data_IF_918711468414
#
_entry.id   IF_918711468414
#
_cell.length_a   1.000
_cell.length_b   1.000
_cell.length_c   1.000
_cell.angle_alpha   90.00
_cell.angle_beta   90.00
_cell.angle_gamma   90.00
#
_symmetry.space_group_name_H-M   'P 1'
#
loop_
_entity.id
_entity.type
_entity.pdbx_description
1 polymer ?
#
# COMPACT_ATOMS: atom_id res chain seq x y z
N UNK A 1 -1.63 -20.79 26.40
CA UNK A 1 -0.15 -20.92 25.26
C UNK A 1 -1.18 -19.94 23.83
N UNK A 2 -0.37 -19.14 23.47
CA UNK A 2 -1.05 -18.36 22.79
C UNK A 2 -0.27 -18.65 21.51
N UNK A 3 -1.01 -19.08 20.11
CA UNK A 3 -0.58 -18.83 18.82
C UNK A 3 -0.41 -17.92 18.17
N UNK A 4 0.64 -17.36 17.92
CA UNK A 4 0.88 -16.14 16.48
C UNK A 4 0.79 -17.04 15.63
N UNK A 5 0.09 -16.45 14.47
CA UNK A 5 -0.26 -18.00 13.31
C UNK A 5 0.28 -16.63 12.12
N UNK A 6 0.00 -15.08 12.20
CA UNK A 6 0.81 -14.12 11.28
C UNK A 6 1.64 -13.22 12.77
N UNK A 7 2.25 -12.94 11.65
CA UNK A 7 2.99 -10.94 12.58
C UNK A 7 3.47 -9.85 10.84
N UNK A 8 2.82 -8.97 11.16
CA UNK A 8 2.43 -7.94 10.05
C UNK A 8 3.93 -6.98 10.21
N UNK A 9 4.60 -6.31 9.34
CA UNK A 9 4.92 -5.13 9.16
C UNK A 9 4.00 -3.67 9.12
N UNK A 10 3.53 -3.46 9.64
CA UNK A 10 2.60 -1.64 9.86
C UNK A 10 3.48 -1.10 9.74
N UNK A 11 2.95 0.25 8.96
CA UNK A 11 2.79 1.87 9.49
C UNK A 11 2.19 2.72 8.51
N UNK A 12 2.29 4.22 8.39
CA UNK A 12 1.75 5.20 8.00
C UNK A 12 2.71 5.43 6.74
N UNK A 13 2.20 5.77 5.59
CA UNK A 13 2.60 6.24 4.26
C UNK A 13 2.30 7.40 4.05
N UNK A 14 3.10 8.47 3.54
CA UNK A 14 2.84 9.82 3.13
C UNK A 14 3.75 10.02 2.03
N UNK A 15 3.18 10.03 0.51
CA UNK A 15 4.09 9.98 -0.60
C UNK A 15 3.55 11.13 -1.19
N UNK A 16 4.86 11.88 -1.73
CA UNK A 16 4.02 13.15 -2.39
C UNK A 16 4.92 13.17 -3.53
N UNK A 17 4.67 13.70 -5.18
CA UNK A 17 4.78 13.59 -6.37
C UNK A 17 4.30 14.31 -7.10
N UNK A 18 4.69 16.09 -7.25
CA UNK A 18 4.36 17.50 -7.96
C UNK A 18 2.41 17.48 -7.86
N UNK A 19 1.97 16.98 -9.04
CA UNK A 19 0.59 16.84 -8.78
C UNK A 19 -0.39 16.17 -7.65
N UNK A 20 0.19 14.73 -6.81
CA UNK A 20 -0.43 13.86 -6.22
C UNK A 20 0.36 13.72 -4.85
N UNK A 21 -0.68 14.01 -3.77
CA UNK A 21 -0.81 13.17 -2.20
C UNK A 21 -1.15 12.10 -1.87
N UNK A 22 -0.11 11.22 -1.54
CA UNK A 22 -1.20 9.48 -1.07
C UNK A 22 -0.39 9.51 0.04
N UNK A 23 -1.48 9.21 0.85
CA UNK A 23 -1.83 9.15 2.46
C UNK A 23 -2.26 7.99 2.54
N UNK A 24 -1.76 6.63 4.03
CA UNK A 24 -2.84 6.24 4.98
C UNK A 24 -2.04 5.29 5.22
N UNK A 25 -2.10 4.00 5.39
CA UNK A 25 -1.51 2.91 5.78
C UNK A 25 -1.41 1.52 5.43
N UNK A 26 -0.46 1.15 5.96
CA UNK A 26 0.57 -0.45 5.03
C UNK A 26 0.35 -1.68 5.79
N UNK A 27 0.27 -2.57 5.45
CA UNK A 27 1.06 -3.63 5.81
C UNK A 27 2.10 -4.44 5.24
N UNK A 28 2.73 -5.34 5.07
CA UNK A 28 3.95 -6.16 5.01
C UNK A 28 3.56 -7.49 5.40
N UNK A 29 3.57 -8.29 4.71
CA UNK A 29 3.81 -9.67 5.37
C UNK A 29 5.61 -10.01 5.47
N UNK A 30 5.77 -10.07 6.80
CA UNK A 30 7.61 -10.17 6.65
C UNK A 30 7.95 -11.50 6.77
N UNK A 31 7.49 -12.79 6.02
CA UNK A 31 7.65 -13.81 5.29
C UNK A 31 8.09 -13.24 3.66
N UNK A 32 7.20 -12.94 3.76
CA UNK A 32 7.37 -12.36 1.56
C UNK A 32 7.78 -11.46 1.32
N UNK A 33 7.68 -10.40 2.13
CA UNK A 33 8.34 -9.03 1.77
C UNK A 33 7.14 -8.36 1.22
N UNK A 34 6.05 -8.96 1.16
CA UNK A 34 5.04 -8.22 -0.16
C UNK A 34 4.24 -7.19 0.70
N UNK A 35 3.54 -6.33 -0.15
CA UNK A 35 2.45 -5.86 0.51
C UNK A 35 1.29 -6.42 1.03
N UNK A 36 0.85 -6.57 2.10
CA UNK A 36 -0.69 -7.22 1.93
C UNK A 36 -1.40 -6.44 1.93
N UNK A 37 -1.62 -5.19 2.66
CA UNK A 37 -2.16 -4.34 2.64
C UNK A 37 -2.15 -2.77 2.45
N UNK A 38 -2.57 -2.11 1.91
CA UNK A 38 -2.31 -0.90 1.16
C UNK A 38 -3.74 0.36 1.47
N UNK A 39 -4.27 1.11 2.45
CA UNK A 39 -5.24 1.73 2.74
C UNK A 39 -4.72 3.17 2.42
N UNK A 40 -5.23 3.89 0.87
CA UNK A 40 -4.77 5.38 0.93
C UNK A 40 -5.64 6.18 0.51
N UNK A 41 -5.81 7.85 1.00
CA UNK A 41 -6.35 8.72 0.04
C UNK A 41 -5.54 9.09 -0.60
N UNK A 42 -5.95 9.79 -1.76
CA UNK A 42 -5.33 10.20 -3.27
C UNK A 42 -5.87 11.66 -2.81
N UNK A 43 -5.03 12.68 -2.92
CA UNK A 43 -5.50 13.81 -3.59
C UNK A 43 -4.08 14.18 -5.03
N UNK A 44 -4.84 14.73 -5.71
CA UNK A 44 -4.69 15.63 -7.27
C UNK A 44 -4.75 17.25 -7.22
N UNK A 45 -3.48 17.72 -7.15
CA UNK A 45 -4.07 19.27 -7.07
C UNK A 45 -4.57 19.52 -5.55
N UNK A 46 -4.05 19.39 -5.04
CA UNK A 46 -4.40 19.50 -3.28
C UNK A 46 -5.72 19.21 -3.17
N UNK A 47 -6.98 18.79 -4.45
CA UNK A 47 -8.19 18.66 -4.45
C UNK A 47 -8.08 16.61 -3.91
N UNK A 48 -9.21 16.46 -3.29
CA UNK A 48 -9.78 14.81 -3.13
C UNK A 48 -9.93 14.67 -4.45
N UNK A 49 -9.24 13.15 -4.48
CA UNK A 49 -9.46 12.42 -5.93
C UNK A 49 -10.05 11.04 -5.44
N UNK A 50 -10.17 10.32 -4.35
CA UNK A 50 -10.54 8.93 -4.13
C UNK A 50 -10.11 8.40 -3.20
N UNK A 51 -10.29 7.37 -2.92
CA UNK A 51 -9.21 6.16 -1.86
C UNK A 51 -9.13 4.90 -3.05
N UNK A 52 -7.91 4.73 -2.59
CA UNK A 52 -7.13 2.90 -3.01
C UNK A 52 -7.39 2.54 -1.51
N UNK A 53 -7.79 0.89 -2.30
CA UNK A 53 -7.82 0.07 -0.87
C UNK A 53 -6.82 -1.09 -1.82
N UNK A 54 -5.99 -1.64 -1.64
CA UNK A 54 -5.71 -2.95 -1.78
C UNK A 54 -5.12 -4.00 -0.96
N UNK A 55 -5.75 -5.45 -0.96
CA UNK A 55 -5.42 -6.15 -0.26
C UNK A 55 -5.17 -7.43 -0.94
N UNK A 56 -4.19 -8.11 -0.20
CA UNK A 56 -4.17 -9.70 -0.67
C UNK A 56 -5.25 -10.81 -0.38
N UNK A 57 -6.09 -11.34 -1.55
CA UNK A 57 -6.84 -12.37 -1.49
C UNK A 57 -6.08 -13.64 -1.91
N UNK A 58 -5.62 -14.68 -1.10
CA UNK A 58 -4.74 -15.90 -1.66
C UNK A 58 -3.33 -15.29 -2.24
N UNK A 59 -3.62 -15.41 -3.57
CA UNK A 59 -2.17 -15.48 -4.48
C UNK A 59 -2.42 -14.10 -4.99
N UNK A 60 -3.58 -13.39 -5.09
CA UNK A 60 -3.67 -12.20 -5.62
C UNK A 60 -3.75 -11.02 -5.03
N UNK A 61 -3.01 -10.05 -5.73
CA UNK A 61 -3.45 -8.72 -4.56
C UNK A 61 -4.40 -8.05 -5.45
N UNK A 62 -5.83 -7.68 -5.37
CA UNK A 62 -6.87 -6.83 -5.56
C UNK A 62 -6.55 -5.98 -5.11
N UNK A 63 -7.40 -5.02 -6.21
CA UNK A 63 -7.25 -3.12 -6.15
C UNK A 63 -8.80 -2.89 -6.27
N UNK A 64 -9.04 -1.89 -5.04
CA UNK A 64 -10.65 -1.12 -5.08
C UNK A 64 -10.22 0.09 -5.28
N UNK A 65 -10.97 1.23 -6.09
CA UNK A 65 -10.50 2.46 -6.17
C UNK A 65 -11.77 2.60 -6.17
N UNK A 66 -11.71 3.60 -4.98
CA UNK A 66 -13.40 4.19 -3.87
C UNK A 66 -13.52 5.51 -4.39
N UNK A 67 -14.61 6.32 -5.13
CA UNK A 67 -15.01 7.65 -5.00
C UNK A 67 -13.83 8.24 -5.82
N UNK A 68 -13.78 7.51 -6.89
CA UNK A 68 -12.26 7.67 -7.60
C UNK A 68 -13.15 8.21 -9.10
N UNK A 69 -12.33 9.49 -10.09
CA UNK A 69 -12.98 9.30 -11.23
C UNK A 69 -12.46 8.07 -12.20
N UNK A 70 -13.14 8.00 -12.98
CA UNK A 70 -12.51 7.40 -14.18
C UNK A 70 -11.26 7.33 -14.60
N UNK A 71 -11.42 8.46 -14.93
CA UNK A 71 -10.38 9.11 -15.82
C UNK A 71 -9.17 9.47 -15.01
N UNK A 72 -8.86 9.25 -13.88
CA UNK A 72 -7.86 9.70 -13.04
C UNK A 72 -7.20 8.22 -12.31
N UNK A 73 -8.02 7.09 -12.93
CA UNK A 73 -7.60 5.72 -12.27
C UNK A 73 -6.26 4.88 -12.89
N UNK A 74 -6.27 5.54 -14.35
CA UNK A 74 -4.98 4.98 -15.14
C UNK A 74 -3.44 5.44 -13.99
N UNK A 75 -3.45 7.00 -13.95
CA UNK A 75 -2.83 7.45 -13.26
C UNK A 75 -2.02 7.22 -12.20
N UNK A 76 -3.45 7.25 -11.65
CA UNK A 76 -3.26 6.80 -10.11
C UNK A 76 -2.77 5.10 -9.79
N UNK A 77 -3.26 4.16 -10.72
CA UNK A 77 -2.77 2.65 -10.87
C UNK A 77 -0.98 3.30 -10.96
N UNK A 78 -0.84 3.41 -11.29
CA UNK A 78 0.88 3.92 -11.85
C UNK A 78 1.40 4.12 -10.69
N UNK A 79 0.97 5.11 -9.72
CA UNK A 79 1.59 5.95 -8.62
C UNK A 79 1.32 4.93 -7.59
N UNK A 80 0.58 4.05 -7.46
CA UNK A 80 0.18 3.26 -6.90
C UNK A 80 1.12 2.10 -6.85
N UNK A 81 1.21 1.79 -7.69
CA UNK A 81 2.18 0.37 -8.51
C UNK A 81 3.46 0.98 -7.92
N UNK A 82 3.70 2.41 -8.03
CA UNK A 82 5.49 2.57 -7.73
C UNK A 82 5.47 2.48 -6.09
N UNK A 83 4.27 3.24 -5.53
CA UNK A 83 4.30 3.01 -4.18
C UNK A 83 4.56 1.75 -3.26
N UNK A 84 3.90 0.54 -4.07
CA UNK A 84 4.15 -0.64 -3.66
C UNK A 84 5.64 -1.11 -3.74
N UNK A 85 6.06 -0.57 -5.35
CA UNK A 85 7.63 -1.33 -5.43
C UNK A 85 8.39 -0.36 -4.09
N UNK A 86 8.23 0.74 -3.74
CA UNK A 86 8.88 1.19 -2.95
C UNK A 86 8.89 0.78 -1.58
N UNK A 87 7.60 -0.05 -1.08
CA UNK A 87 7.79 -0.54 0.54
C UNK A 87 8.57 -1.83 0.35
N UNK A 88 8.10 -2.68 -0.86
CA UNK A 88 8.93 -4.21 -0.92
C UNK A 88 9.91 -3.65 -1.13
N UNK A 89 10.46 -3.06 -1.32
CA UNK A 89 12.17 -2.77 -1.54
C UNK A 89 12.62 -2.21 -0.57
N UNK A 90 12.05 -1.38 0.53
CA UNK A 90 12.46 -0.79 1.83
C UNK A 90 12.41 -2.11 2.57
N UNK A 91 11.45 -3.09 2.24
CA UNK A 91 11.32 -4.27 2.81
C UNK A 91 12.73 -5.57 3.13
N UNK A 92 12.56 -5.21 1.59
CA UNK A 92 13.65 -6.40 1.19
C UNK A 92 14.83 -7.14 1.56
N UNK A 93 15.57 -6.38 2.78
CA UNK A 93 16.60 -6.45 3.39
C UNK A 93 16.49 -6.27 5.16
N UNK A 94 15.17 -6.75 5.36
CA UNK A 94 14.78 -6.70 6.85
C UNK A 94 14.61 -7.87 7.15
N UNK A 95 15.49 -8.18 8.14
CA UNK A 95 15.26 -9.52 9.00
C UNK A 95 14.76 -9.17 10.34
N UNK A 96 13.67 -9.93 10.25
CA UNK A 96 12.93 -9.89 11.62
C UNK A 96 13.50 -11.15 12.67
N UNK A 97 14.47 -10.74 13.15
CA UNK A 97 14.95 -11.82 14.17
C UNK A 97 13.74 -12.38 15.24
N UNK A 98 13.20 -13.61 14.84
CA UNK A 98 12.63 -14.59 15.50
C UNK A 98 13.41 -14.83 17.21
N UNK A 99 13.72 -13.94 18.55
CA UNK A 99 14.28 -14.86 19.81
C UNK A 99 13.81 -16.31 20.49
#
# INVERSE_FOLDING_TARGET
MIEITNETIGGNVSYTNGEYRIQGDYRVNPETKKVDTLNVSVNKNEAYAGNVNIYTNGTEQQVNYNSMKQSDVAEVSTEITALIGELENRYSSVTLMTE
#
